data_IF_976594910167
#
_entry.id   IF_976594910167
#
_cell.length_a   1.000
_cell.length_b   1.000
_cell.length_c   1.000
_cell.angle_alpha   90.00
_cell.angle_beta   90.00
_cell.angle_gamma   90.00
#
_symmetry.space_group_name_H-M   'P 1'
#
loop_
_entity.id
_entity.type
_entity.pdbx_description
1 polymer ?
#
# COMPACT_ATOMS: atom_id res chain seq x y z
N UNK A 1 -8.92 -10.72 36.54
CA UNK A 1 -10.38 -11.65 36.23
C UNK A 1 -10.29 -12.03 34.63
N UNK A 2 -10.16 -13.62 34.61
CA UNK A 2 -10.41 -14.45 33.89
C UNK A 2 -12.16 -14.54 33.18
N UNK A 3 -11.87 -13.97 31.81
CA UNK A 3 -13.50 -14.24 30.81
C UNK A 3 -13.42 -14.95 29.58
N UNK A 4 -13.70 -16.52 30.41
CA UNK A 4 -13.14 -17.37 28.88
C UNK A 4 -13.93 -16.42 28.05
N UNK A 5 -15.16 -16.06 27.85
CA UNK A 5 -16.07 -15.52 27.04
C UNK A 5 -15.32 -14.31 25.94
N UNK A 6 -15.02 -13.48 26.44
CA UNK A 6 -14.25 -12.01 26.29
C UNK A 6 -13.35 -12.82 25.81
N UNK A 7 -12.15 -13.80 25.78
CA UNK A 7 -11.02 -14.48 25.68
C UNK A 7 -11.51 -15.07 24.12
N UNK A 8 -12.46 -15.99 24.17
CA UNK A 8 -12.92 -16.60 22.93
C UNK A 8 -13.04 -15.32 21.68
N UNK A 9 -13.83 -14.70 22.05
CA UNK A 9 -14.51 -13.55 21.49
C UNK A 9 -13.11 -13.13 20.70
N UNK A 10 -12.19 -12.22 21.18
CA UNK A 10 -10.89 -11.74 20.97
C UNK A 10 -10.19 -12.66 19.91
N UNK A 11 -9.87 -14.03 20.70
CA UNK A 11 -9.10 -14.99 20.15
C UNK A 11 -9.74 -15.34 18.37
N UNK A 12 -10.84 -15.29 18.41
CA UNK A 12 -11.79 -15.80 17.53
C UNK A 12 -11.79 -15.11 16.35
N UNK A 13 -11.39 -13.22 16.88
CA UNK A 13 -11.72 -12.27 15.76
C UNK A 13 -10.25 -12.02 15.33
N UNK A 14 -8.90 -12.32 16.12
CA UNK A 14 -7.71 -12.38 15.52
C UNK A 14 -7.82 -13.47 14.88
N UNK A 15 -7.92 -15.04 15.25
CA UNK A 15 -8.24 -15.66 14.06
C UNK A 15 -8.76 -15.79 13.06
N UNK A 16 -9.85 -15.46 12.99
CA UNK A 16 -10.96 -14.68 11.32
C UNK A 16 -9.72 -13.61 10.78
N UNK A 17 -9.42 -12.74 10.99
CA UNK A 17 -8.46 -11.54 10.56
C UNK A 17 -6.77 -12.36 9.80
N UNK A 18 -6.87 -13.34 10.62
CA UNK A 18 -5.36 -14.03 10.18
C UNK A 18 -5.47 -14.97 9.55
N UNK A 19 -6.36 -16.02 9.38
CA UNK A 19 -6.80 -17.14 8.69
C UNK A 19 -8.09 -17.58 8.05
N UNK A 20 -9.18 -16.76 9.00
CA UNK A 20 -10.73 -17.39 8.63
C UNK A 20 -10.54 -16.62 7.40
N UNK A 21 -10.58 -15.35 7.47
CA UNK A 21 -11.06 -14.55 6.09
C UNK A 21 -10.21 -14.74 5.09
N UNK A 22 -8.62 -14.88 4.82
CA UNK A 22 -8.13 -15.43 3.58
C UNK A 22 -9.07 -16.89 3.34
N UNK A 23 -8.78 -17.57 4.07
CA UNK A 23 -9.35 -18.83 3.46
C UNK A 23 -10.78 -18.52 2.73
N UNK A 24 -12.15 -17.67 3.54
CA UNK A 24 -13.49 -17.52 3.09
C UNK A 24 -13.16 -16.94 1.65
N UNK A 25 -12.43 -15.45 1.56
CA UNK A 25 -11.57 -14.97 0.49
C UNK A 25 -11.53 -15.97 -0.40
N UNK A 26 -10.55 -17.14 -0.65
CA UNK A 26 -10.15 -17.80 -1.25
C UNK A 26 -11.23 -19.12 -1.93
N UNK A 27 -12.22 -19.52 -0.90
CA UNK A 27 -13.27 -20.55 -1.26
C UNK A 27 -14.47 -19.35 -2.00
N UNK A 28 -14.72 -18.17 -1.54
CA UNK A 28 -15.78 -17.05 -2.30
C UNK A 28 -15.06 -16.64 -3.83
N UNK A 29 -13.65 -16.32 -4.20
CA UNK A 29 -13.49 -15.85 -5.04
C UNK A 29 -13.33 -17.40 -6.13
N UNK A 30 -13.18 -18.24 -5.76
CA UNK A 30 -12.93 -19.80 -6.46
C UNK A 30 -14.73 -20.19 -6.73
N UNK A 31 -15.68 -20.08 -6.14
CA UNK A 31 -17.33 -20.51 -6.10
C UNK A 31 -17.82 -19.45 -6.85
N UNK A 32 -17.34 -17.97 -6.91
CA UNK A 32 -18.35 -17.20 -7.83
C UNK A 32 -17.03 -16.56 -9.17
N UNK A 33 -16.17 -17.07 -9.12
CA UNK A 33 -15.27 -16.82 -10.15
C UNK A 33 -14.93 -17.86 -11.01
N UNK A 34 -15.12 -18.76 -10.43
CA UNK A 34 -15.01 -20.37 -11.63
C UNK A 34 -16.16 -19.97 -12.46
N UNK A 35 -16.93 -19.26 -13.09
CA UNK A 35 -17.61 -19.09 -14.29
C UNK A 35 -17.93 -17.84 -15.21
N UNK A 36 -17.02 -16.74 -14.40
CA UNK A 36 -16.66 -16.03 -15.52
C UNK A 36 -15.68 -14.95 -14.70
N UNK A 37 -14.69 -14.62 -15.89
CA UNK A 37 -13.97 -13.73 -16.56
C UNK A 37 -13.08 -14.58 -17.31
N UNK A 38 -13.25 -14.89 -18.51
CA UNK A 38 -12.20 -14.71 -19.61
C UNK A 38 -11.82 -13.63 -19.50
N UNK A 39 -10.53 -13.12 -19.82
CA UNK A 39 -10.47 -11.30 -19.59
C UNK A 39 -10.69 -11.05 -20.81
N UNK A 40 -11.07 -10.21 -20.98
CA UNK A 40 -11.98 -9.28 -22.42
C UNK A 40 -10.25 -9.34 -23.24
N UNK A 41 -10.81 -10.24 -24.32
CA UNK A 41 -9.95 -10.28 -25.22
C UNK A 41 -8.84 -8.96 -26.03
N UNK A 42 -7.68 -8.74 -25.90
CA UNK A 42 -6.97 -8.10 -26.55
C UNK A 42 -7.85 -7.35 -27.56
N UNK A 43 -9.12 -7.06 -28.00
CA UNK A 43 -9.48 -6.02 -29.27
C UNK A 43 -9.15 -4.96 -29.45
N UNK A 44 -8.08 -5.69 -30.67
CA UNK A 44 -6.87 -4.16 -31.24
C UNK A 44 -7.46 -3.09 -31.52
N UNK A 45 -8.40 -2.60 -31.51
CA UNK A 45 -9.13 -1.34 -31.73
C UNK A 45 -9.58 -0.57 -30.56
N UNK A 46 -9.42 -0.80 -29.52
CA UNK A 46 -9.63 -0.05 -28.32
C UNK A 46 -8.63 1.58 -28.42
N UNK A 47 -9.33 2.52 -28.42
CA UNK A 47 -8.48 4.01 -28.29
C UNK A 47 -7.63 3.58 -26.67
N UNK A 48 -6.37 3.79 -26.69
CA UNK A 48 -6.02 4.07 -25.47
C UNK A 48 -6.30 5.26 -24.54
N UNK A 49 -6.46 5.88 -23.48
CA UNK A 49 -6.77 7.03 -23.15
C UNK A 49 -5.23 7.88 -23.30
N UNK A 50 -5.41 8.97 -22.61
CA UNK A 50 -4.56 10.00 -22.23
C UNK A 50 -4.02 9.83 -21.17
N UNK A 51 -2.70 9.83 -21.05
CA UNK A 51 -2.41 9.44 -19.55
C UNK A 51 -1.03 10.24 -19.06
N UNK A 52 -1.24 11.03 -17.27
CA UNK A 52 -0.76 12.33 -16.72
C UNK A 52 0.39 11.19 -15.85
N UNK A 53 1.39 10.62 -16.25
CA UNK A 53 2.07 9.93 -14.83
C UNK A 53 3.24 10.90 -13.80
N UNK A 54 2.52 10.97 -12.69
CA UNK A 54 2.46 11.96 -12.00
C UNK A 54 3.64 11.54 -10.84
N UNK A 55 4.88 11.69 -10.20
CA UNK A 55 5.88 11.50 -9.59
C UNK A 55 6.11 12.56 -8.45
N UNK A 56 5.46 12.52 -7.34
CA UNK A 56 5.75 13.15 -6.36
C UNK A 56 7.54 12.99 -6.02
N UNK A 57 8.40 14.33 -5.37
CA UNK A 57 9.68 14.14 -5.16
C UNK A 57 10.06 15.16 -4.45
N UNK A 58 10.62 14.38 -3.33
CA UNK A 58 11.10 15.43 -2.14
C UNK A 58 12.79 14.93 -1.87
N UNK A 59 14.06 15.65 -2.19
CA UNK A 59 14.98 15.18 -1.90
C UNK A 59 15.41 14.21 -2.80
N UNK A 60 14.83 13.83 -3.91
CA UNK A 60 15.05 12.68 -4.78
C UNK A 60 16.33 12.72 -5.91
N UNK A 61 16.93 13.72 -5.72
CA UNK A 61 17.79 13.89 -7.05
C UNK A 61 18.87 12.54 -7.36
N UNK A 62 19.21 11.57 -6.40
CA UNK A 62 19.99 10.54 -6.76
C UNK A 62 18.99 9.52 -7.23
N UNK A 63 17.86 9.73 -7.44
CA UNK A 63 16.65 8.67 -8.10
C UNK A 63 16.04 9.08 -9.23
N UNK A 64 15.91 10.74 -9.07
CA UNK A 64 15.17 10.79 -10.12
C UNK A 64 15.71 10.55 -11.68
N UNK A 65 16.32 10.99 -11.87
CA UNK A 65 16.77 10.75 -13.49
C UNK A 65 16.50 9.50 -13.81
N UNK A 66 16.74 8.65 -13.28
CA UNK A 66 16.54 6.71 -13.50
C UNK A 66 15.05 6.63 -13.61
N UNK A 67 14.09 7.15 -13.16
CA UNK A 67 12.72 7.59 -13.06
C UNK A 67 12.30 7.83 -14.14
N UNK A 68 12.25 9.29 -14.36
CA UNK A 68 12.15 10.20 -15.68
C UNK A 68 12.74 9.28 -16.69
N UNK A 69 13.68 8.30 -16.79
CA UNK A 69 13.93 7.29 -18.31
C UNK A 69 13.29 6.17 -18.34
N UNK A 70 12.96 5.68 -16.75
CA UNK A 70 12.31 4.57 -16.80
C UNK A 70 10.65 4.61 -17.57
N UNK A 71 10.14 6.24 -16.86
CA UNK A 71 9.57 6.35 -17.27
C UNK A 71 8.95 6.68 -18.81
N UNK A 72 9.82 7.12 -19.43
CA UNK A 72 9.80 7.43 -20.92
C UNK A 72 10.40 5.91 -21.64
N UNK A 73 10.32 5.02 -20.81
CA UNK A 73 11.04 3.54 -21.71
C UNK A 73 9.85 2.46 -21.36
N UNK A 74 8.46 3.51 -20.70
CA UNK A 74 6.60 2.58 -20.86
C UNK A 74 6.71 2.17 -22.65
N UNK A 75 6.31 1.14 -22.67
CA UNK A 75 5.54 0.82 -23.45
C UNK A 75 3.93 1.46 -23.82
N UNK A 76 4.17 2.67 -23.91
CA UNK A 76 2.77 3.69 -24.43
C UNK A 76 3.38 4.38 -25.25
N UNK A 77 2.13 5.01 -26.10
CA UNK A 77 2.05 5.85 -26.94
C UNK A 77 2.39 7.13 -26.37
N UNK A 78 3.94 7.89 -27.12
CA UNK A 78 4.83 8.68 -26.19
C UNK A 78 3.80 10.25 -26.58
N UNK A 79 3.23 10.33 -27.57
CA UNK A 79 2.08 11.09 -27.33
C UNK A 79 0.79 11.27 -27.00
N UNK A 80 0.90 10.13 -25.87
CA UNK A 80 -0.22 10.04 -25.14
C UNK A 80 -0.19 10.01 -23.12
N UNK A 81 1.31 9.45 -23.44
CA UNK A 81 2.39 9.87 -21.94
C UNK A 81 2.80 11.09 -21.76
N UNK A 82 2.19 11.88 -20.71
CA UNK A 82 2.56 13.21 -20.17
C UNK A 82 3.32 12.71 -18.57
N UNK A 83 5.11 12.82 -18.46
CA UNK A 83 5.18 12.52 -17.13
C UNK A 83 6.14 14.22 -16.43
N UNK A 84 5.16 14.03 -15.17
CA UNK A 84 5.09 15.24 -14.64
C UNK A 84 5.66 14.82 -13.07
N UNK A 85 6.58 15.93 -13.22
CA UNK A 85 7.64 15.66 -11.14
C UNK A 85 7.22 16.40 -11.05
N UNK A 86 6.70 16.47 -9.45
CA UNK A 86 6.45 17.23 -8.66
C UNK A 86 6.88 17.10 -7.46
N UNK A 87 8.11 18.78 -7.44
CA UNK A 87 9.09 18.36 -6.24
C UNK A 87 8.03 19.31 -5.24
N UNK A 88 8.18 19.17 -4.39
CA UNK A 88 7.62 18.98 -2.75
C UNK A 88 8.44 20.10 -1.94
N UNK A 89 9.54 20.82 -1.86
CA UNK A 89 9.84 22.03 -1.80
C UNK A 89 11.31 21.37 -1.41
N UNK A 90 12.18 20.36 -2.71
CA UNK A 90 13.18 19.90 -3.24
C UNK A 90 14.52 20.83 -3.05
N UNK A 91 15.51 20.99 -2.17
CA UNK A 91 16.63 22.19 -2.57
C UNK A 91 17.66 21.11 -2.57
N UNK A 92 17.93 20.01 -3.20
CA UNK A 92 18.99 19.20 -3.32
C UNK A 92 19.53 19.04 -4.86
N UNK A 93 18.60 19.82 -5.71
CA UNK A 93 18.62 19.72 -7.47
C UNK A 93 17.94 18.65 -7.77
N UNK A 94 17.03 18.46 -7.18
CA UNK A 94 15.63 17.18 -7.99
C UNK A 94 14.96 18.16 -9.21
N UNK A 95 14.87 19.07 -8.75
CA UNK A 95 13.67 20.01 -9.85
C UNK A 95 14.66 19.65 -11.28
N UNK A 96 16.01 20.44 -11.25
CA UNK A 96 17.20 20.57 -12.14
C UNK A 96 17.44 19.08 -12.88
N UNK A 97 17.52 18.22 -12.34
CA UNK A 97 17.69 16.49 -12.46
C UNK A 97 16.38 15.88 -12.93
N UNK A 98 15.36 16.34 -12.68
CA UNK A 98 14.06 16.07 -13.30
C UNK A 98 14.20 16.29 -15.03
N UNK A 99 14.03 17.74 -15.05
CA UNK A 99 14.24 18.51 -16.17
C UNK A 99 15.11 18.05 -17.81
N UNK A 100 16.57 18.08 -16.94
CA UNK A 100 17.52 17.19 -17.65
C UNK A 100 17.19 16.07 -18.24
N UNK A 101 16.70 15.19 -17.01
CA UNK A 101 16.39 13.57 -17.70
C UNK A 101 14.81 13.93 -18.36
N UNK A 102 14.98 15.24 -18.57
CA UNK A 102 13.04 14.77 -20.27
C UNK A 102 11.70 14.37 -19.35
N UNK A 103 11.47 15.06 -18.31
CA UNK A 103 10.08 15.10 -17.67
C UNK A 103 9.58 16.25 -18.48
N UNK A 104 8.28 16.31 -18.62
CA UNK A 104 7.07 17.08 -19.62
C UNK A 104 6.89 18.31 -19.26
N UNK A 105 6.76 18.21 -17.73
CA UNK A 105 6.58 18.93 -16.56
C UNK A 105 7.35 19.17 -15.68
N UNK A 106 7.78 19.76 -14.84
CA UNK A 106 8.44 19.69 -13.51
C UNK A 106 8.07 20.79 -12.81
N UNK A 107 6.60 20.83 -11.64
CA UNK A 107 6.60 21.87 -10.48
C UNK A 107 7.61 21.95 -9.53
N UNK A 108 7.85 23.04 -9.06
CA UNK A 108 8.89 23.56 -8.33
C UNK A 108 8.09 24.22 -7.42
N UNK A 109 7.26 22.96 -6.07
CA UNK A 109 6.17 23.50 -4.93
C UNK A 109 6.87 23.87 -3.89
N UNK A 110 6.55 24.73 -2.74
CA UNK A 110 6.71 25.03 -1.74
C UNK A 110 6.56 23.54 -0.69
N UNK A 111 7.07 23.56 0.20
CA UNK A 111 7.27 22.22 1.03
C UNK A 111 5.39 22.17 1.45
N UNK A 112 4.87 21.50 1.22
CA UNK A 112 3.36 20.77 1.68
C UNK A 112 2.66 19.70 1.54
N UNK A 113 3.54 18.86 1.26
CA UNK A 113 3.02 17.08 1.53
C UNK A 113 3.30 16.19 -0.04
N UNK A 114 3.26 15.12 0.34
CA UNK A 114 3.28 13.97 -0.55
C UNK A 114 1.52 14.84 -1.83
N UNK A 115 0.62 14.33 -1.04
CA UNK A 115 -0.53 14.67 -1.73
C UNK A 115 -0.83 15.79 -1.93
N UNK A 116 -0.66 17.24 -1.38
CA UNK A 116 -0.12 18.85 -2.02
C UNK A 116 0.17 18.85 -3.58
N UNK A 117 1.24 18.11 -3.56
CA UNK A 117 2.18 18.15 -4.54
C UNK A 117 1.19 17.20 -6.11
N UNK A 118 0.76 15.94 -5.62
CA UNK A 118 -0.39 15.03 -6.26
C UNK A 118 -1.27 16.19 -6.46
N UNK A 119 -2.11 16.61 -6.00
CA UNK A 119 -3.50 17.40 -5.77
C UNK A 119 -2.94 18.63 -7.16
N UNK A 120 -2.04 18.81 -6.99
CA UNK A 120 -1.55 20.40 -7.66
C UNK A 120 -0.99 20.07 -8.96
N UNK A 121 -0.50 18.73 -9.00
CA UNK A 121 -0.27 18.07 -10.38
C UNK A 121 -1.26 17.41 -10.91
N UNK A 122 -2.33 16.92 -10.41
CA UNK A 122 -3.30 16.21 -11.25
C UNK A 122 -3.98 17.87 -11.68
N UNK A 123 -3.96 18.93 -10.92
CA UNK A 123 -4.87 19.96 -11.57
C UNK A 123 -4.23 20.69 -12.81
N UNK A 124 -3.19 20.36 -13.33
CA UNK A 124 -2.07 21.03 -14.40
C UNK A 124 -2.22 20.00 -15.52
N UNK A 125 -3.12 19.06 -15.34
CA UNK A 125 -3.63 17.92 -16.62
C UNK A 125 -4.71 17.76 -17.06
N UNK A 126 -5.16 17.39 -17.75
CA UNK A 126 -6.38 17.04 -18.54
C UNK A 126 -6.25 15.95 -19.13
N UNK A 127 -5.88 14.86 -18.53
CA UNK A 127 -5.03 13.55 -18.93
C UNK A 127 -6.52 12.64 -18.66
N UNK A 128 -7.29 11.62 -19.48
CA UNK A 128 -8.15 10.97 -18.93
C UNK A 128 -7.86 9.63 -17.63
N UNK A 129 -6.67 9.59 -17.72
CA UNK A 129 -6.02 8.60 -16.58
C UNK A 129 -4.84 9.64 -15.94
N UNK A 130 -5.07 9.66 -14.36
CA UNK A 130 -3.89 10.18 -13.96
C UNK A 130 -3.27 9.13 -12.51
N UNK A 131 -2.02 8.57 -13.57
CA UNK A 131 -1.46 7.65 -12.74
C UNK A 131 -0.24 8.19 -11.74
N UNK A 132 0.21 7.80 -10.98
CA UNK A 132 1.37 7.86 -9.62
C UNK A 132 2.30 6.83 -9.65
N UNK A 133 3.61 7.28 -9.74
CA UNK A 133 4.67 6.61 -9.20
C UNK A 133 5.58 7.16 -7.80
N UNK A 134 6.18 6.07 -7.05
CA UNK A 134 6.80 6.89 -6.17
C UNK A 134 8.01 7.18 -6.98
N UNK A 135 9.56 8.05 -6.71
CA UNK A 135 10.49 8.23 -7.40
C UNK A 135 11.22 7.33 -7.12
N UNK A 136 11.74 6.26 -6.23
CA UNK A 136 12.29 4.65 -6.42
C UNK A 136 11.40 3.83 -6.69
N UNK A 137 10.50 4.36 -7.33
CA UNK A 137 9.55 2.74 -8.25
C UNK A 137 10.02 2.71 -9.61
N UNK A 138 10.67 1.67 -9.91
CA UNK A 138 10.75 1.23 -11.24
C UNK A 138 9.79 0.43 -11.76
N UNK A 139 8.87 0.69 -12.82
CA UNK A 139 8.13 0.08 -13.25
C UNK A 139 8.91 -1.42 -14.43
N UNK A 140 8.00 -2.16 -14.69
CA UNK A 140 8.22 -2.96 -15.52
C UNK A 140 8.23 -2.24 -16.78
N UNK A 141 8.28 -2.41 -18.26
CA UNK A 141 7.63 -2.00 -19.54
C UNK A 141 6.58 -2.02 -19.55
N UNK A 142 5.57 -2.87 -19.61
CA UNK A 142 4.35 -3.11 -19.70
C UNK A 142 3.19 -2.35 -18.45
N UNK A 143 3.96 -2.08 -17.56
CA UNK A 143 2.92 -1.79 -16.04
C UNK A 143 1.92 -0.77 -16.58
N UNK A 144 2.53 0.15 -17.37
CA UNK A 144 1.23 1.14 -17.74
C UNK A 144 -0.07 0.53 -18.11
N UNK A 145 0.49 0.37 -19.56
CA UNK A 145 -0.67 -0.75 -20.55
C UNK A 145 -1.60 -1.18 -19.42
N UNK A 146 -0.51 -2.62 -18.68
CA UNK A 146 -1.24 -3.05 -17.50
C UNK A 146 -1.95 -2.42 -16.97
N UNK A 147 -1.63 -1.04 -16.48
CA UNK A 147 -2.42 -0.56 -15.15
C UNK A 147 -3.72 -0.18 -16.03
N UNK A 148 -3.54 0.54 -17.02
CA UNK A 148 -4.87 1.20 -17.69
C UNK A 148 -5.92 0.44 -18.27
N UNK A 149 -5.52 -0.76 -18.69
CA UNK A 149 -5.95 -2.17 -19.26
C UNK A 149 -8.40 -1.80 -18.41
N UNK A 150 -8.08 -2.41 -17.24
CA UNK A 150 -8.72 -1.99 -16.46
C UNK A 150 -10.03 -1.08 -16.43
N UNK A 151 -9.66 0.46 -16.91
CA UNK A 151 -9.90 1.60 -17.17
C UNK A 151 -10.94 1.13 -18.76
N UNK A 152 -10.45 0.63 -19.36
CA UNK A 152 -10.74 0.66 -20.64
C UNK A 152 -11.95 -0.13 -20.87
N UNK A 153 -11.72 -1.58 -20.23
CA UNK A 153 -12.50 -2.53 -20.18
C UNK A 153 -13.93 -2.05 -19.50
N UNK A 154 -14.07 -1.37 -18.48
CA UNK A 154 -15.05 -1.11 -17.36
C UNK A 154 -15.09 0.32 -17.17
N UNK A 155 -16.35 1.17 -17.87
CA UNK A 155 -16.17 2.39 -17.36
C UNK A 155 -16.36 3.15 -15.48
N UNK A 156 -16.75 1.52 -14.89
CA UNK A 156 -17.06 2.06 -13.69
C UNK A 156 -15.97 1.96 -12.18
N UNK A 157 -14.99 1.80 -13.78
CA UNK A 157 -13.77 1.49 -12.95
C UNK A 157 -13.07 2.93 -12.79
N UNK A 158 -12.71 3.51 -11.42
CA UNK A 158 -12.22 4.55 -10.68
C UNK A 158 -11.11 4.40 -10.40
N UNK A 159 -10.55 3.55 -9.62
CA UNK A 159 -8.95 3.08 -9.30
C UNK A 159 -8.22 1.81 -9.63
N UNK A 160 -7.35 1.83 -9.98
CA UNK A 160 -6.45 0.45 -10.19
C UNK A 160 -5.16 0.75 -9.16
N UNK A 161 -5.08 -0.01 -8.78
CA UNK A 161 -3.50 -0.31 -8.75
C UNK A 161 -2.63 -1.68 -9.03
N UNK A 162 -1.22 -1.42 -9.12
CA UNK A 162 -0.31 -2.62 -9.82
C UNK A 162 0.04 -3.30 -8.70
N UNK A 163 1.25 -4.00 -8.26
CA UNK A 163 2.15 -4.95 -7.80
C UNK A 163 3.38 -4.45 -7.50
N UNK A 164 3.71 -4.37 -6.23
CA UNK A 164 5.36 -3.71 -5.62
C UNK A 164 5.95 -5.21 -5.67
N UNK A 165 7.12 -5.30 -5.92
CA UNK A 165 8.28 -6.34 -5.30
C UNK A 165 9.58 -5.39 -5.11
N UNK A 166 9.79 -6.17 -3.78
CA UNK A 166 10.91 -5.64 -3.02
C UNK A 166 11.66 -6.24 -3.37
N UNK A 167 12.70 -5.91 -3.59
CA UNK A 167 14.34 -6.32 -3.86
C UNK A 167 15.20 -6.28 -2.62
N UNK A 168 16.65 -6.64 -2.29
CA UNK A 168 17.15 -6.92 -0.99
C UNK A 168 18.45 -6.99 -1.79
N UNK A 169 19.41 -5.79 -2.05
CA UNK A 169 20.06 -6.26 -2.85
C UNK A 169 21.46 -6.81 -2.19
N UNK A 170 21.20 -6.96 -0.75
CA UNK A 170 22.44 -7.40 -0.11
C UNK A 170 22.29 -8.48 0.62
N UNK A 171 20.94 -9.54 -0.15
CA UNK A 171 20.55 -10.98 -0.16
C UNK A 171 20.29 -11.22 1.41
N UNK A 172 19.75 -10.64 1.59
CA UNK A 172 19.00 -10.58 3.71
C UNK A 172 17.66 -11.41 3.48
N UNK A 173 17.49 -11.89 4.92
CA UNK A 173 15.95 -12.37 4.84
C UNK A 173 14.82 -11.18 4.34
N UNK A 174 13.84 -11.69 3.55
CA UNK A 174 12.80 -11.14 3.11
C UNK A 174 12.10 -11.71 3.44
N UNK A 175 11.83 -11.05 4.80
CA UNK A 175 10.50 -11.05 5.96
C UNK A 175 9.05 -9.70 5.24
N UNK A 176 9.49 -9.12 5.06
CA UNK A 176 8.54 -8.10 4.26
C UNK A 176 8.01 -8.27 2.83
N UNK A 177 9.01 -9.14 2.00
CA UNK A 177 8.51 -9.58 0.63
C UNK A 177 7.21 -10.68 1.21
N UNK A 178 7.79 -11.74 1.70
CA UNK A 178 6.58 -12.77 2.61
C UNK A 178 4.96 -12.23 2.92
N UNK A 179 5.48 -10.67 3.53
CA UNK A 179 4.30 -10.31 3.84
C UNK A 179 3.47 -9.73 3.39
N UNK A 180 4.22 -9.11 1.79
CA UNK A 180 3.55 -8.51 0.99
C UNK A 180 2.93 -9.47 -0.19
N UNK A 181 3.59 -10.84 -0.15
CA UNK A 181 2.79 -11.24 -1.08
C UNK A 181 1.29 -11.77 -0.55
N UNK A 182 1.37 -12.00 0.71
CA UNK A 182 0.48 -12.81 1.14
C UNK A 182 -0.83 -11.43 1.30
N UNK A 183 -0.38 -9.94 1.30
CA UNK A 183 -0.98 -8.66 0.65
C UNK A 183 -1.53 -8.89 -0.50
N UNK A 184 -0.75 -9.11 -1.62
CA UNK A 184 -0.88 -9.06 -2.75
C UNK A 184 -2.03 -10.24 -3.02
N UNK A 185 -1.96 -11.36 -2.66
CA UNK A 185 -2.96 -12.50 -2.66
C UNK A 185 -3.83 -12.42 -1.99
N UNK A 186 -4.92 -11.25 -1.08
CA UNK A 186 -5.76 -10.97 -0.32
C UNK A 186 -6.49 -9.87 -1.44
N UNK A 187 -5.51 -9.24 -2.23
CA UNK A 187 -5.87 -7.84 -2.80
C UNK A 187 -6.23 -8.35 -3.75
N UNK A 188 -5.74 -9.01 -4.56
CA UNK A 188 -6.01 -9.98 -6.19
C UNK A 188 -7.69 -10.47 -5.78
N UNK A 189 -7.87 -11.48 -4.67
CA UNK A 189 -9.22 -11.84 -4.50
C UNK A 189 -10.10 -10.73 -4.30
N UNK A 190 -9.89 -9.56 -3.01
CA UNK A 190 -10.75 -8.68 -2.78
C UNK A 190 -11.03 -8.28 -4.44
N UNK A 191 -9.96 -7.62 -5.26
CA UNK A 191 -10.33 -6.97 -6.46
C UNK A 191 -11.48 -7.73 -7.46
N UNK A 192 -10.90 -9.36 -7.52
CA UNK A 192 -11.84 -10.12 -8.18
C UNK A 192 -13.13 -10.33 -7.43
N UNK A 193 -13.27 -10.11 -6.57
CA UNK A 193 -14.66 -10.16 -5.71
C UNK A 193 -15.56 -8.98 -6.19
N UNK A 194 -14.82 -7.84 -5.60
CA UNK A 194 -15.78 -6.44 -5.52
C UNK A 194 -14.68 -5.21 -6.04
N UNK A 195 -13.82 -5.06 -4.69
CA UNK A 195 -12.81 -4.21 -4.88
C UNK A 195 -12.04 -3.78 -4.07
N UNK A 196 -10.74 -3.69 -3.99
CA UNK A 196 -9.10 -3.80 -3.27
C UNK A 196 -9.74 -2.96 -2.14
N UNK A 197 -9.70 -3.24 -0.78
CA UNK A 197 -9.55 -2.37 0.30
C UNK A 197 -8.48 -1.08 0.52
N UNK A 198 -7.52 -1.79 0.01
CA UNK A 198 -6.30 -0.33 -0.36
C UNK A 198 -5.53 -0.59 -0.85
N UNK A 199 -4.88 0.42 -1.53
CA UNK A 199 -3.85 0.16 -2.76
C UNK A 199 -2.54 0.12 -2.21
N UNK A 200 -1.39 0.81 -3.26
CA UNK A 200 -0.64 0.94 -2.46
C UNK A 200 0.57 2.70 -3.62
N UNK A 201 1.42 3.03 -2.98
CA UNK A 201 1.56 4.35 -3.34
C UNK A 201 2.77 4.62 -4.44
N UNK A 202 3.07 3.01 -4.40
CA UNK A 202 4.75 3.21 -5.66
C UNK A 202 3.76 2.99 -6.93
N UNK A 203 2.91 2.11 -6.95
CA UNK A 203 2.18 2.27 -8.85
C UNK A 203 0.79 2.30 -8.55
N UNK A 204 -0.28 2.92 -9.16
CA UNK A 204 -1.69 3.32 -8.96
C UNK A 204 -2.23 4.06 -9.91
N UNK A 205 -3.55 3.95 -10.77
CA UNK A 205 -3.82 5.06 -11.29
C UNK A 205 -5.34 5.27 -11.37
N UNK A 206 -6.04 6.34 -11.60
CA UNK A 206 -7.07 6.92 -11.01
C UNK A 206 -7.98 7.69 -12.42
N UNK A 207 -9.07 7.05 -12.58
CA UNK A 207 -10.23 7.96 -13.34
C UNK A 207 -9.76 9.24 -12.96
N UNK A 208 -9.61 10.32 -14.50
CA UNK A 208 -9.52 11.94 -14.08
C UNK A 208 -11.13 12.42 -13.25
N UNK A 209 -12.07 11.56 -13.65
CA UNK A 209 -13.56 12.24 -12.99
C UNK A 209 -13.95 11.46 -12.32
N UNK A 210 -13.50 10.42 -11.68
CA UNK A 210 -13.36 9.82 -10.07
C UNK A 210 -12.55 10.46 -9.11
N UNK A 211 -11.29 10.99 -9.82
CA UNK A 211 -10.24 11.59 -8.98
C UNK A 211 -11.37 12.61 -8.01
N UNK A 212 -11.07 12.64 -6.96
CA UNK A 212 -11.08 13.24 -5.65
C UNK A 212 -9.48 14.31 -4.33
N UNK A 213 -9.74 15.11 -4.08
CA UNK A 213 -9.01 15.78 -3.46
C UNK A 213 -9.33 15.08 -1.77
N UNK A 214 -7.40 14.53 -1.14
CA UNK A 214 -7.86 14.11 0.16
C UNK A 214 -7.33 15.18 0.88
N UNK A 215 -7.74 14.77 2.11
CA UNK A 215 -6.63 15.82 3.09
C UNK A 215 -5.27 15.34 3.01
N UNK A 216 -4.22 16.52 3.30
CA UNK A 216 -3.11 16.30 3.12
C UNK A 216 -2.58 15.54 4.07
N UNK A 217 -2.87 15.17 4.75
CA UNK A 217 -2.28 13.86 6.14
C UNK A 217 -2.49 12.73 5.26
N UNK A 218 -3.65 12.59 4.40
CA UNK A 218 -4.16 10.73 4.52
C UNK A 218 -3.51 10.73 3.13
N UNK A 219 -2.81 9.01 2.69
CA UNK A 219 -2.24 8.94 1.76
C UNK A 219 -3.31 8.37 0.76
N UNK A 220 -3.34 8.47 -0.66
CA UNK A 220 -4.46 8.34 -1.71
C UNK A 220 -4.41 6.38 -1.42
N UNK A 221 -3.06 5.82 -1.11
CA UNK A 221 -2.89 4.82 -1.52
C UNK A 221 -3.53 4.08 -0.21
N UNK A 222 -4.13 4.28 1.02
CA UNK A 222 -5.30 4.12 1.83
C UNK A 222 -6.68 4.49 1.61
N UNK A 223 -6.64 6.07 0.81
CA UNK A 223 -7.55 7.08 1.51
C UNK A 223 -8.83 6.69 0.02
N UNK A 224 -8.21 6.75 -1.20
CA UNK A 224 -8.91 6.66 -2.57
C UNK A 224 -9.14 5.77 -2.71
N UNK A 225 -9.38 4.21 -2.29
CA UNK A 225 -9.89 2.97 -2.82
C UNK A 225 -11.18 2.95 -2.34
N UNK A 226 -11.46 3.21 -0.89
CA UNK A 226 -12.76 3.01 -0.21
C UNK A 226 -13.65 4.12 -0.01
N UNK A 227 -12.85 5.42 -0.45
CA UNK A 227 -13.64 6.88 -0.98
C UNK A 227 -14.45 6.45 -2.13
N UNK A 228 -13.47 5.79 -3.29
CA UNK A 228 -14.28 5.84 -4.62
C UNK A 228 -15.22 4.60 -5.09
N UNK A 229 -15.37 3.48 -3.63
CA UNK A 229 -16.08 2.07 -3.73
C UNK A 229 -17.45 3.11 -3.02
N UNK A 230 -17.81 4.10 -2.24
CA UNK A 230 -18.48 4.75 -1.16
C UNK A 230 -18.87 5.60 -2.36
N UNK A 231 -18.26 6.45 -3.73
CA UNK A 231 -19.61 6.92 -4.61
C UNK A 231 -19.49 6.20 -5.74
N UNK A 232 -19.13 4.97 -5.34
CA UNK A 232 -20.26 3.74 -6.60
C UNK A 232 -19.08 3.71 -7.71
N UNK A 233 -18.11 3.80 -7.68
CA UNK A 233 -16.87 3.51 -8.44
C UNK A 233 -16.14 1.91 -8.19
N UNK A 234 -15.78 1.40 -9.10
CA UNK A 234 -14.62 0.19 -8.37
C UNK A 234 -13.41 0.49 -8.46
N UNK A 235 -12.38 -0.02 -7.49
CA UNK A 235 -11.28 -0.31 -7.13
C UNK A 235 -10.42 -1.52 -7.42
N UNK A 236 -9.77 -1.38 -8.52
CA UNK A 236 -9.09 -2.81 -8.89
C UNK A 236 -7.56 -2.76 -8.16
N UNK A 237 -6.92 -4.59 -8.80
CA UNK A 237 -5.43 -4.35 -8.40
C UNK A 237 -5.72 -4.90 -10.22
N UNK A 238 -4.43 -4.70 -10.77
CA UNK A 238 -3.80 -4.86 -12.22
C UNK A 238 -2.84 -6.21 -12.03
N UNK A 239 -2.83 -6.98 -11.85
CA UNK A 239 -2.19 -7.95 -11.70
C UNK A 239 -0.30 -8.09 -12.83
N UNK A 240 -0.63 -7.93 -13.52
CA UNK A 240 0.10 -7.37 -14.81
C UNK A 240 0.86 -6.10 -14.98
N UNK A 241 0.26 -5.22 -13.73
CA UNK A 241 1.13 -3.81 -13.29
C UNK A 241 1.60 -4.34 -12.54
N UNK A 242 3.42 -4.01 -12.41
CA UNK A 242 4.53 -4.79 -11.94
C UNK A 242 5.28 -3.29 -11.10
N UNK A 243 5.97 -2.85 -10.19
CA UNK A 243 6.72 -2.48 -9.92
C UNK A 243 7.83 -2.86 -8.93
N UNK A 244 8.89 -2.32 -8.96
CA UNK A 244 10.59 -2.81 -8.31
C UNK A 244 10.69 -1.32 -7.19
N UNK A 245 10.67 -1.70 -6.12
CA UNK A 245 11.76 -1.05 -5.00
C UNK A 245 12.93 -1.87 -4.32
N UNK A 246 13.34 -0.73 -3.75
CA UNK A 246 14.69 -1.28 -2.60
C UNK A 246 13.71 -1.18 -1.37
N UNK A 247 14.20 -2.17 -0.48
CA UNK A 247 14.07 -2.41 1.05
C UNK A 247 14.99 -1.65 1.30
N UNK A 248 14.04 -1.22 3.29
CA UNK A 248 15.29 -0.92 4.26
C UNK A 248 15.93 -1.41 4.71
N UNK A 249 17.03 -1.71 4.41
CA UNK A 249 18.54 -2.94 4.92
C UNK A 249 18.50 -3.25 6.10
N UNK A 250 17.97 -2.81 7.20
CA UNK A 250 17.57 -3.10 8.52
C UNK A 250 16.02 -3.87 8.78
N UNK A 251 15.65 -4.57 10.02
CA UNK A 251 14.66 -4.58 10.54
C UNK A 251 14.20 -3.02 11.79
N UNK A 252 15.31 -2.66 12.14
CA UNK A 252 14.55 -1.30 12.99
C UNK A 252 14.38 -0.35 12.30
N UNK A 253 14.84 0.06 11.22
CA UNK A 253 14.95 1.40 10.52
C UNK A 253 13.22 0.65 9.80
N UNK A 254 12.65 -0.57 9.22
CA UNK A 254 11.46 -0.64 8.71
C UNK A 254 10.63 -0.98 9.86
N UNK A 255 11.01 -1.37 11.08
CA UNK A 255 9.93 -0.94 12.24
C UNK A 255 9.61 0.64 12.69
N UNK A 256 10.40 1.57 12.32
CA UNK A 256 10.81 2.97 12.25
C UNK A 256 10.04 3.47 11.48
N UNK A 257 9.84 3.11 10.26
CA UNK A 257 9.38 3.60 9.09
C UNK A 257 7.68 2.84 9.12
N UNK A 258 7.66 1.86 9.28
CA UNK A 258 6.09 1.19 9.45
C UNK A 258 5.16 2.00 11.07
N UNK A 259 6.48 2.51 11.81
CA UNK A 259 5.75 3.00 13.17
C UNK A 259 4.73 4.86 12.37
N UNK A 260 5.72 5.20 11.93
CA UNK A 260 5.73 6.36 11.22
C UNK A 260 4.16 6.31 10.00
N UNK A 261 4.23 5.20 9.18
CA UNK A 261 3.26 5.02 8.26
C UNK A 261 1.75 4.33 9.20
N UNK A 262 1.99 4.18 10.13
CA UNK A 262 1.08 3.49 10.84
C UNK A 262 0.35 5.14 11.61
N UNK A 263 0.95 5.88 11.90
CA UNK A 263 0.93 7.50 12.78
C UNK A 263 -0.45 7.74 11.11
N UNK A 264 0.43 8.08 10.24
CA UNK A 264 -0.60 8.85 9.14
C UNK A 264 -1.68 7.67 8.76
N UNK A 265 -1.74 6.19 8.99
CA UNK A 265 -2.91 5.41 8.76
C UNK A 265 -4.42 5.64 10.00
N UNK A 266 -3.47 5.86 11.38
CA UNK A 266 -4.40 6.00 11.92
C UNK A 266 -5.41 7.29 11.94
N UNK A 267 -4.43 8.41 11.05
CA UNK A 267 -5.39 9.40 10.50
C UNK A 267 -6.83 9.24 10.19
N UNK A 268 -6.05 8.39 8.69
CA UNK A 268 -7.37 7.88 7.75
C UNK A 268 -8.54 6.81 8.89
N UNK A 269 -8.21 6.18 9.36
CA UNK A 269 -8.47 5.34 10.55
C UNK A 269 -9.73 6.41 11.00
N UNK A 270 -9.09 7.38 11.62
CA UNK A 270 -10.31 7.83 12.59
C UNK A 270 -10.83 9.38 12.34
N UNK A 271 -10.49 9.85 11.19
CA UNK A 271 -10.98 10.84 10.33
C UNK A 271 -11.39 11.01 9.29
N UNK A 272 -10.36 9.78 8.76
CA UNK A 272 -10.81 9.40 7.15
C UNK A 272 -12.33 8.86 6.95
N UNK A 273 -13.34 8.61 7.95
CA UNK A 273 -14.53 7.91 7.69
C UNK A 273 -14.31 6.09 7.39
N UNK A 274 -13.05 5.88 7.49
CA UNK A 274 -12.65 4.53 7.13
C UNK A 274 -13.22 3.22 7.99
N UNK A 275 -14.33 4.20 9.25
CA UNK A 275 -15.36 3.10 10.07
C UNK A 275 -16.53 3.51 9.62
N UNK A 276 -16.93 4.12 8.65
CA UNK A 276 -17.91 4.24 8.53
C UNK A 276 -18.27 3.54 6.95
N UNK A 277 -19.81 2.27 7.19
CA UNK A 277 -19.54 1.33 6.07
C UNK A 277 -20.77 2.27 4.93
N UNK A 278 -21.63 3.45 5.68
CA UNK A 278 -22.17 3.96 4.72
C UNK A 278 -21.84 4.00 3.28
N UNK A 279 -22.77 3.52 2.43
CA UNK A 279 -22.63 4.20 0.66
C UNK A 279 -21.58 2.97 0.59
N UNK A 280 -21.01 1.65 1.36
CA UNK A 280 -20.17 0.56 0.47
C UNK A 280 -21.29 -0.88 0.23
N UNK A 281 -21.36 -1.05 -0.47
CA UNK A 281 -21.65 -2.57 -0.66
C UNK A 281 -21.65 -3.50 0.81
N UNK A 282 -22.23 -4.36 0.78
CA UNK A 282 -22.07 -5.21 1.85
C UNK A 282 -21.23 -6.05 2.04
N UNK A 283 -20.91 -6.67 1.05
CA UNK A 283 -19.47 -7.46 0.57
C UNK A 283 -18.20 -6.76 0.85
N UNK A 284 -18.45 -5.64 -0.16
CA UNK A 284 -16.79 -4.19 0.56
C UNK A 284 -17.25 -4.16 1.95
N UNK A 285 -18.19 -3.83 2.88
CA UNK A 285 -18.23 -3.50 4.14
C UNK A 285 -17.50 -4.69 4.40
N UNK A 286 -18.32 -5.98 4.71
CA UNK A 286 -17.57 -7.30 4.71
C UNK A 286 -16.14 -6.97 5.18
N UNK A 287 -15.69 -7.17 3.88
CA UNK A 287 -13.99 -7.17 3.56
C UNK A 287 -13.32 -6.26 4.74
N UNK A 288 -13.96 -4.83 4.35
CA UNK A 288 -13.35 -3.59 5.12
C UNK A 288 -13.09 -4.23 6.46
N UNK A 289 -14.22 -4.77 7.13
CA UNK A 289 -14.49 -5.10 8.52
C UNK A 289 -13.50 -6.16 8.93
N UNK A 290 -13.24 -7.27 7.98
CA UNK A 290 -12.34 -8.28 8.56
C UNK A 290 -10.87 -8.11 8.18
N UNK A 291 -10.31 -7.26 6.86
CA UNK A 291 -9.03 -7.01 6.61
C UNK A 291 -8.45 -5.87 7.05
N UNK A 292 -9.22 -4.95 7.08
CA UNK A 292 -9.28 -3.62 7.64
C UNK A 292 -9.06 -3.24 9.05
N UNK A 293 -10.41 -3.26 9.59
CA UNK A 293 -10.84 -2.85 10.84
C UNK A 293 -10.00 -3.68 11.86
N UNK A 294 -10.52 -5.16 11.64
CA UNK A 294 -9.67 -5.75 12.65
C UNK A 294 -8.14 -5.87 12.36
N UNK A 295 -7.72 -5.79 11.91
CA UNK A 295 -6.33 -5.26 11.61
C UNK A 295 -5.27 -4.08 12.38
N UNK A 296 -6.51 -3.20 12.55
CA UNK A 296 -6.41 -1.69 13.58
C UNK A 296 -6.25 -1.99 14.74
N UNK A 297 -7.81 -2.93 14.98
CA UNK A 297 -8.30 -3.44 16.23
C UNK A 297 -7.24 -4.64 16.70
N UNK A 298 -6.04 -5.08 16.01
CA UNK A 298 -5.63 -6.22 16.22
C UNK A 298 -4.67 -6.25 17.79
N UNK A 299 -3.87 -4.97 17.69
CA UNK A 299 -2.94 -5.13 19.01
C UNK A 299 -3.61 -5.04 20.55
N UNK A 300 -4.99 -3.95 19.72
CA UNK A 300 -6.38 -3.97 21.50
C UNK A 300 -6.23 -5.41 21.44
N UNK A 301 -6.96 -6.42 20.53
CA UNK A 301 -7.47 -7.82 20.50
C UNK A 301 -6.36 -8.67 21.18
N UNK A 302 -4.75 -8.33 20.81
CA UNK A 302 -4.05 -9.11 21.65
C UNK A 302 -4.07 -8.69 23.33
N UNK A 303 -4.06 -7.59 23.71
CA UNK A 303 -4.45 -6.97 25.26
C UNK A 303 -5.41 -7.89 25.85
N UNK A 304 -6.48 -7.43 25.25
CA UNK A 304 -7.70 -7.91 25.98
C UNK A 304 -7.35 -9.62 25.87
N UNK A 305 -6.99 -10.14 25.01
CA UNK A 305 -7.05 -12.15 24.93
C UNK A 305 -5.48 -12.37 25.67
N UNK A 306 -4.77 -11.51 26.09
CA UNK A 306 -3.74 -11.60 27.17
C UNK A 306 -4.17 -11.15 28.52
N UNK A 307 -4.77 -10.60 28.97
CA UNK A 307 -5.63 -10.31 30.26
C UNK A 307 -6.52 -11.31 30.50
N UNK A 308 -7.78 -11.52 29.61
CA UNK A 308 -8.95 -12.13 29.79
C UNK A 308 -8.48 -14.39 29.81
N UNK A 309 -7.00 -14.52 29.30
CA UNK A 309 -6.71 -15.50 28.84
C UNK A 309 -6.74 -16.30 29.93
N UNK A 310 -7.25 -18.01 29.94
CA UNK A 310 -6.75 -18.80 31.22
C UNK A 310 -5.34 -18.60 31.61
N UNK A 311 -4.61 -19.54 32.87
CA UNK A 311 -3.75 -18.87 33.25
C UNK A 311 -2.52 -19.93 32.26
N UNK A 312 -2.96 -20.56 31.80
CA UNK A 312 -1.74 -21.45 31.00
C UNK A 312 -1.70 -21.01 29.94
N UNK A 313 -2.92 -20.10 28.83
CA UNK A 313 -2.65 -19.86 27.83
C UNK A 313 -1.86 -18.37 27.62
N UNK A 314 -2.37 -17.46 28.69
CA UNK A 314 -1.53 -15.88 29.43
C UNK A 314 -0.14 -16.55 29.58
N UNK A 315 0.51 -17.30 30.00
CA UNK A 315 2.04 -17.46 30.18
C UNK A 315 2.42 -18.11 28.37
N UNK A 316 1.67 -19.29 27.98
CA UNK A 316 2.05 -19.23 26.20
C UNK A 316 1.89 -18.06 25.97
N UNK A 317 1.01 -17.30 25.96
CA UNK A 317 1.43 -15.92 25.12
C UNK A 317 2.36 -14.93 25.36
N UNK A 318 2.69 -14.87 26.83
CA UNK A 318 4.23 -14.40 27.32
C UNK A 318 5.32 -14.74 26.86
N UNK A 319 5.45 -15.87 26.70
CA UNK A 319 5.90 -16.63 26.38
C UNK A 319 7.14 -16.49 24.93
N UNK A 320 5.75 -16.45 24.23
CA UNK A 320 5.71 -16.33 22.68
C UNK A 320 6.43 -14.44 22.48
N UNK A 321 5.71 -13.72 23.00
CA UNK A 321 5.87 -12.46 23.29
C UNK A 321 7.29 -12.02 23.72
N UNK A 322 8.14 -12.62 25.07
CA UNK A 322 9.18 -12.64 25.02
C UNK A 322 10.20 -13.48 24.22
N UNK A 323 9.81 -14.30 23.56
CA UNK A 323 10.73 -15.37 22.17
C UNK A 323 11.28 -14.11 21.44
N UNK A 324 9.96 -13.14 21.02
CA UNK A 324 9.67 -12.95 19.82
C UNK A 324 10.37 -11.32 19.71
N UNK A 325 11.03 -10.90 21.16
CA UNK A 325 11.71 -9.81 21.70
C UNK A 325 13.15 -10.18 21.34
N UNK A 326 13.64 -11.38 21.26
CA UNK A 326 14.99 -11.66 21.32
C UNK A 326 15.42 -11.91 19.92
N UNK A 327 16.52 -11.45 19.05
CA UNK A 327 16.94 -11.65 17.74
C UNK A 327 17.29 -13.05 17.38
N UNK A 328 18.07 -13.84 18.45
CA UNK A 328 18.53 -14.84 18.44
C UNK A 328 17.49 -16.21 18.12
N UNK A 329 16.28 -16.00 17.88
CA UNK A 329 14.96 -16.60 18.16
C UNK A 329 15.02 -17.29 16.48
N UNK A 330 15.25 -16.15 15.50
CA UNK A 330 15.05 -15.82 14.39
C UNK A 330 16.24 -16.27 14.10
N UNK A 331 17.23 -16.64 14.26
CA UNK A 331 18.63 -17.21 14.14
C UNK A 331 19.06 -18.54 14.08
N UNK A 332 18.00 -19.28 14.75
CA UNK A 332 17.58 -20.65 15.32
C UNK A 332 17.51 -21.03 13.39
N UNK A 333 18.44 -22.34 13.17
CA UNK A 333 18.22 -23.20 12.07
C UNK A 333 16.87 -23.78 11.63
N UNK A 334 16.63 -23.71 10.35
CA UNK A 334 15.55 -24.56 9.75
C UNK A 334 14.00 -24.01 9.74
N UNK A 335 13.19 -25.28 10.51
CA UNK A 335 11.77 -24.12 10.68
C UNK A 335 11.54 -23.82 11.52
N UNK A 336 11.74 -23.98 13.07
CA UNK A 336 11.87 -23.30 14.12
C UNK A 336 12.35 -21.49 13.74
N UNK A 337 14.06 -21.58 13.67
CA UNK A 337 14.29 -19.98 13.23
C UNK A 337 13.14 -19.73 12.17
N UNK A 338 12.67 -19.98 10.82
CA UNK A 338 11.07 -19.22 10.46
C UNK A 338 10.20 -19.08 10.84
N UNK A 339 9.96 -19.94 11.70
CA UNK A 339 8.52 -19.82 12.93
C UNK A 339 8.86 -18.42 13.59
N UNK A 340 10.36 -18.18 14.58
CA UNK A 340 10.65 -17.72 15.14
C UNK A 340 10.91 -16.06 14.58
N UNK A 341 11.40 -15.85 12.93
CA UNK A 341 11.58 -14.66 12.43
C UNK A 341 9.90 -14.69 12.03
N UNK A 342 8.80 -15.01 11.60
CA UNK A 342 7.75 -14.62 11.24
C UNK A 342 6.76 -13.83 12.56
N UNK A 343 6.87 -14.54 13.79
CA UNK A 343 6.64 -14.53 15.06
C UNK A 343 6.97 -13.26 15.16
N UNK A 344 8.48 -12.80 15.39
CA UNK A 344 9.09 -11.80 15.77
C UNK A 344 8.71 -10.38 14.88
N UNK A 345 8.48 -10.69 13.49
CA UNK A 345 7.79 -10.08 12.57
C UNK A 345 6.54 -9.18 12.80
N UNK A 346 5.39 -10.60 13.20
CA UNK A 346 4.48 -10.37 13.78
C UNK A 346 4.48 -9.24 14.48
N UNK A 347 4.74 -9.58 15.84
CA UNK A 347 5.25 -8.56 16.92
C UNK A 347 5.54 -7.24 16.47
N UNK A 348 6.58 -7.21 15.65
CA UNK A 348 6.88 -5.67 15.78
C UNK A 348 5.73 -5.01 14.68
N UNK A 349 5.05 -5.86 14.10
CA UNK A 349 3.88 -4.87 13.34
C UNK A 349 2.77 -4.60 14.28
N UNK A 350 2.24 -5.49 15.31
CA UNK A 350 1.74 -5.07 15.94
C UNK A 350 1.78 -4.31 16.90
N UNK A 351 3.12 -3.80 17.59
CA UNK A 351 3.73 -2.65 18.24
C UNK A 351 4.19 -1.34 17.12
N UNK A 352 3.96 -1.55 15.88
CA UNK A 352 4.25 -0.42 15.41
C UNK A 352 3.03 0.38 14.61
N UNK A 353 2.08 -0.69 15.07
CA UNK A 353 0.46 -0.67 14.69
C UNK A 353 0.02 0.55 15.69
N UNK A 354 0.44 -0.14 17.24
CA UNK A 354 -0.15 0.53 18.56
C UNK A 354 0.53 1.61 18.63
N UNK A 355 2.08 2.04 18.81
CA UNK A 355 2.92 3.12 18.39
C UNK A 355 2.39 4.22 18.19
N UNK A 356 1.97 3.54 16.57
CA UNK A 356 1.54 4.88 15.66
C UNK A 356 0.29 5.27 16.14
N UNK A 357 -0.93 4.57 17.08
CA UNK A 357 -1.57 5.32 17.35
C UNK A 357 -1.33 6.12 18.49
N UNK A 358 -0.57 5.56 19.30
CA UNK A 358 -0.17 6.82 20.27
C UNK A 358 0.80 7.94 20.27
N UNK A 359 1.47 8.18 18.97
CA UNK A 359 2.27 9.15 18.38
C UNK A 359 0.95 10.21 17.65
N UNK A 360 0.47 9.51 16.94
CA UNK A 360 -1.36 9.89 16.38
C UNK A 360 -2.16 10.71 17.54
N UNK A 361 -2.40 10.42 18.41
CA UNK A 361 -3.15 10.59 19.81
C UNK A 361 -2.08 11.83 20.30
N UNK A 362 -1.25 11.57 20.49
CA UNK A 362 -0.09 12.83 21.11
C UNK A 362 0.08 13.86 20.35
N UNK A 363 0.92 13.74 19.27
CA UNK A 363 1.79 14.99 18.58
C UNK A 363 0.58 15.06 17.02
N UNK A 364 -0.33 14.52 16.71
CA UNK A 364 -1.06 14.67 15.27
C UNK A 364 -0.16 13.75 14.23
N UNK A 365 -0.50 14.34 13.05
CA UNK A 365 -0.05 13.68 12.13
C UNK A 365 0.48 15.06 11.72
N UNK A 366 1.54 15.11 10.58
CA UNK A 366 1.93 16.12 9.98
C UNK A 366 1.80 15.53 8.47
N UNK A 367 1.39 16.56 7.47
CA UNK A 367 1.93 16.39 6.04
C UNK A 367 3.09 16.23 5.41
N UNK A 368 4.22 15.83 6.22
CA UNK A 368 5.54 16.10 5.89
C UNK A 368 6.08 14.81 5.63
N UNK A 369 6.86 14.48 4.46
CA UNK A 369 7.45 13.25 4.25
C UNK A 369 8.95 12.96 4.12
N UNK A 370 9.88 12.14 4.45
CA UNK A 370 10.93 12.27 4.21
C UNK A 370 11.02 11.24 3.73
N UNK A 371 12.12 10.69 2.54
CA UNK A 371 12.25 9.45 2.02
C UNK A 371 13.36 8.39 3.58
N UNK A 372 12.98 6.80 3.14
CA UNK A 372 14.04 6.00 4.42
C UNK A 372 15.21 6.51 3.61
N UNK A 373 16.16 6.38 4.51
CA UNK A 373 17.70 6.47 4.89
C UNK A 373 18.02 4.97 3.93
N UNK A 374 19.14 4.90 3.13
CA UNK A 374 19.02 3.46 2.09
C UNK A 374 18.73 3.23 1.53
N UNK A 375 17.41 4.05 1.20
CA UNK A 375 16.43 3.20 -0.06
C UNK A 375 17.03 4.31 -1.26
N UNK A 376 17.92 5.42 -1.55
CA UNK A 376 17.63 6.07 -2.68
C UNK A 376 19.50 5.83 -2.92
N UNK A 377 19.81 4.66 -2.93
CA UNK A 377 21.27 4.58 -4.05
C UNK A 377 21.15 4.40 -5.13
N UNK A 378 21.92 5.26 -6.17
CA UNK A 378 21.67 5.26 -7.47
C UNK A 378 22.73 3.47 -7.78
N UNK A 379 22.07 2.54 -8.95
CA UNK A 379 22.25 1.85 -9.35
C UNK A 379 23.55 2.21 -10.07
N UNK A 380 25.21 1.88 -9.37
CA UNK A 380 26.43 1.44 -10.42
C UNK A 380 25.75 0.84 -11.01
N UNK A 381 25.82 0.84 -12.26
CA UNK A 381 25.82 0.37 -13.35
C UNK A 381 26.47 -0.68 -14.12
#
# INVERSE_FOLDING_TARGET
>A
MTSPRIFRLAAGLLAWTSVGYPIALAVASRLLLGKARDAPSRSEHRVLPSVCLIIPAHAERDVIAAKVANARALQYPAEKLTVVVACDGSTDGTPEAARVAGADLVLDLPRGGKVVAQDTAVAQTDSEIVAFSDANSLWEPDALSELVAPFIADQAVGYVCGRVRFINPDGGSNQEGRYWAYEMALRERESALCSVTAGNGAIYAVRRSAYVNVDPVMGHDLKLPFTLVREGWLALEAEGARATERMVPDIEGEAARKRRMMSHAWTIVLGGRMLDPRGWPLVYTMMMFSHRWLRYAAPGLHLIALVTAPKRLRQLQLLALGASLTPAVGRLPGPLGRAGALLRYYVLMQRATALGLVDHLREGTEAGWSPPEGTRVADDG
#
